data_IF_965792672335
#
_entry.id   IF_965792672335
#
_cell.length_a   1.000
_cell.length_b   1.000
_cell.length_c   1.000
_cell.angle_alpha   90.00
_cell.angle_beta   90.00
_cell.angle_gamma   90.00
#
_symmetry.space_group_name_H-M   'P 1'
#
loop_
_entity.id
_entity.type
_entity.pdbx_description
1 polymer ?
#
# COMPACT_ATOMS: atom_id res chain seq x y z
N UNK A 1 10.97 -18.65 -17.19
CA UNK A 1 9.93 -17.12 -17.44
C UNK A 1 9.77 -16.30 -15.86
N UNK A 2 10.12 -15.37 -15.78
CA UNK A 2 10.18 -14.50 -14.30
C UNK A 2 8.64 -15.31 -13.34
N UNK A 3 7.72 -15.09 -14.63
CA UNK A 3 6.24 -15.33 -13.93
C UNK A 3 6.00 -16.88 -13.17
N UNK A 4 6.95 -17.56 -14.25
CA UNK A 4 7.32 -19.66 -13.43
C UNK A 4 7.83 -19.47 -12.38
N UNK A 5 9.06 -19.04 -12.03
CA UNK A 5 9.60 -18.95 -11.23
C UNK A 5 9.13 -18.01 -9.77
N UNK A 6 8.27 -17.20 -10.14
CA UNK A 6 7.14 -16.49 -8.83
C UNK A 6 6.44 -17.40 -8.25
N UNK A 7 6.01 -18.48 -9.30
CA UNK A 7 4.80 -19.30 -9.20
C UNK A 7 5.36 -20.35 -9.00
N UNK A 8 6.98 -20.78 -9.14
CA UNK A 8 7.48 -22.09 -8.53
C UNK A 8 7.55 -22.01 -6.94
N UNK A 9 8.07 -20.57 -6.51
CA UNK A 9 8.67 -20.19 -5.23
C UNK A 9 6.68 -20.35 -4.77
N UNK A 10 5.81 -20.70 -4.82
CA UNK A 10 4.25 -20.64 -3.94
C UNK A 10 4.04 -19.27 -4.03
N UNK A 11 4.59 -17.92 -4.56
CA UNK A 11 4.19 -16.52 -4.47
C UNK A 11 2.41 -16.60 -5.63
N UNK A 12 1.88 -15.39 -5.45
CA UNK A 12 0.97 -14.76 -5.83
C UNK A 12 1.05 -13.26 -6.55
N UNK A 13 1.71 -13.73 -7.94
CA UNK A 13 1.54 -12.93 -8.89
C UNK A 13 0.56 -11.70 -9.36
N UNK A 14 0.62 -10.42 -9.06
CA UNK A 14 -0.20 -9.40 -9.26
C UNK A 14 0.49 -8.89 -10.87
N UNK A 15 0.44 -8.83 -11.81
CA UNK A 15 0.75 -7.96 -12.95
C UNK A 15 -0.05 -6.25 -12.75
N UNK A 16 1.23 -5.24 -12.95
CA UNK A 16 1.19 -4.01 -12.82
C UNK A 16 2.05 -3.30 -13.77
N UNK A 17 1.96 -2.36 -14.28
CA UNK A 17 3.06 -0.85 -15.15
C UNK A 17 3.62 -0.86 -13.93
N UNK A 18 5.04 -0.36 -14.18
CA UNK A 18 5.58 0.57 -13.43
C UNK A 18 5.28 1.57 -12.44
N UNK A 19 4.61 2.69 -12.81
CA UNK A 19 4.29 3.54 -12.52
C UNK A 19 2.52 3.19 -11.94
N UNK A 20 1.79 2.35 -11.94
CA UNK A 20 1.19 1.59 -11.14
C UNK A 20 1.94 0.78 -9.48
N UNK A 21 2.58 0.42 -9.87
CA UNK A 21 3.17 -0.07 -8.77
C UNK A 21 3.57 1.01 -7.93
N UNK A 22 4.17 1.48 -8.61
CA UNK A 22 4.96 2.72 -7.76
C UNK A 22 3.88 3.75 -6.94
N UNK A 23 3.11 4.08 -7.53
CA UNK A 23 2.07 4.93 -6.65
C UNK A 23 1.75 4.30 -5.50
N UNK A 24 1.14 3.05 -5.64
CA UNK A 24 0.63 2.13 -5.02
C UNK A 24 1.95 1.84 -3.97
N UNK A 25 3.12 1.76 -4.34
CA UNK A 25 4.11 1.31 -3.09
C UNK A 25 4.42 2.64 -2.04
N UNK A 26 3.82 3.94 -3.47
CA UNK A 26 4.02 5.42 -2.01
C UNK A 26 2.82 4.82 -0.81
N UNK A 27 1.54 4.75 -1.29
CA UNK A 27 0.50 4.73 -0.53
C UNK A 27 0.35 3.69 0.56
N UNK A 28 0.97 2.38 0.05
CA UNK A 28 0.69 1.64 1.13
C UNK A 28 1.82 0.65 1.91
N UNK A 29 3.08 1.61 1.30
CA UNK A 29 4.54 0.97 1.98
C UNK A 29 5.07 1.94 2.58
N UNK A 30 5.81 3.11 1.83
CA UNK A 30 6.36 4.26 1.72
C UNK A 30 5.98 4.96 3.01
N UNK A 31 5.13 5.63 2.42
CA UNK A 31 3.82 6.73 3.36
C UNK A 31 3.34 6.13 4.71
N UNK A 32 3.13 4.83 5.19
CA UNK A 32 2.67 4.43 6.43
C UNK A 32 4.54 4.06 7.09
N UNK A 33 5.64 3.97 6.45
CA UNK A 33 6.70 4.24 7.05
C UNK A 33 7.47 5.30 7.81
N UNK A 34 6.94 6.93 6.63
CA UNK A 34 6.74 7.91 7.60
C UNK A 34 5.98 8.07 8.54
N UNK A 35 4.92 7.92 8.50
CA UNK A 35 4.08 7.97 9.35
C UNK A 35 4.39 7.25 10.81
N UNK A 36 4.97 6.10 10.45
CA UNK A 36 5.35 5.03 12.00
C UNK A 36 6.68 6.16 12.12
N UNK A 37 7.78 6.91 11.34
CA UNK A 37 8.64 7.29 11.91
C UNK A 37 7.86 8.73 13.23
N UNK A 38 7.08 9.48 12.14
CA UNK A 38 6.67 10.72 13.10
C UNK A 38 5.78 10.09 13.93
N UNK A 39 5.24 9.58 14.28
CA UNK A 39 4.50 8.98 15.51
C UNK A 39 5.33 8.17 16.72
N UNK A 40 6.55 7.41 16.30
CA UNK A 40 7.32 7.20 17.28
C UNK A 40 8.86 8.15 18.19
N UNK A 41 8.70 9.45 16.80
CA UNK A 41 9.42 10.53 17.67
C UNK A 41 8.18 11.32 18.43
N UNK A 42 7.21 11.30 18.18
CA UNK A 42 5.80 12.55 18.79
C UNK A 42 6.04 11.66 20.34
N UNK A 43 5.87 10.40 20.07
CA UNK A 43 5.80 9.43 21.39
C UNK A 43 6.90 9.66 22.66
N UNK A 44 8.10 9.92 21.58
CA UNK A 44 9.15 10.45 22.79
C UNK A 44 9.54 10.88 23.47
N UNK A 45 8.73 12.37 22.89
CA UNK A 45 9.19 13.76 23.48
C UNK A 45 8.04 13.89 24.84
N UNK A 46 7.18 12.77 24.93
CA UNK A 46 6.21 12.59 26.00
C UNK A 46 6.72 11.31 27.32
N UNK A 47 6.86 11.98 28.37
CA UNK A 47 8.02 11.49 29.58
C UNK A 47 6.74 10.16 30.12
N UNK A 48 5.59 9.74 30.18
CA UNK A 48 4.92 8.83 30.02
C UNK A 48 4.33 8.41 28.90
N UNK A 49 5.07 8.27 28.18
CA UNK A 49 3.68 7.88 26.68
C UNK A 49 4.21 6.36 26.52
N UNK A 50 5.91 5.86 26.68
CA UNK A 50 6.18 4.48 26.90
C UNK A 50 5.83 4.15 27.66
N UNK A 51 5.54 4.12 28.47
CA UNK A 51 4.94 3.29 30.16
C UNK A 51 3.68 3.16 29.48
N UNK A 52 2.42 3.93 29.02
CA UNK A 52 1.49 3.23 28.61
C UNK A 52 1.29 3.11 27.22
N UNK A 53 2.06 2.99 26.54
CA UNK A 53 2.06 2.19 25.39
C UNK A 53 1.73 0.67 25.14
N UNK A 54 0.86 0.69 24.47
CA UNK A 54 -0.20 -0.93 23.90
C UNK A 54 -0.16 -1.10 22.84
N UNK A 55 -1.03 -1.79 22.48
CA UNK A 55 -0.96 -2.63 20.72
C UNK A 55 -1.17 -1.55 19.80
N UNK A 56 -1.69 -0.96 19.90
CA UNK A 56 -1.98 0.48 18.75
C UNK A 56 -0.66 1.04 18.33
N UNK A 57 0.07 1.64 19.40
CA UNK A 57 0.98 2.12 19.44
C UNK A 57 2.02 1.27 18.80
N UNK A 58 2.24 0.37 19.57
CA UNK A 58 3.32 -1.20 18.58
C UNK A 58 2.76 -1.71 17.30
N UNK A 59 1.91 -1.37 17.21
CA UNK A 59 1.45 -2.27 15.32
C UNK A 59 1.81 -1.01 14.73
N UNK A 60 1.05 0.49 15.12
CA UNK A 60 1.13 1.68 14.18
C UNK A 60 3.15 2.00 14.27
N UNK A 61 3.81 1.59 15.01
CA UNK A 61 5.36 2.13 15.02
C UNK A 61 6.20 0.72 14.65
N UNK A 62 5.36 -0.47 14.54
CA UNK A 62 6.16 -1.60 14.25
C UNK A 62 7.61 -1.81 12.95
N UNK A 63 7.14 -0.80 12.22
CA UNK A 63 7.81 -0.62 11.09
C UNK A 63 8.87 0.65 11.21
N UNK A 64 8.54 1.55 11.79
CA UNK A 64 9.91 2.36 12.09
C UNK A 64 10.87 1.35 12.93
N UNK A 65 11.03 0.17 13.58
CA UNK A 65 12.39 -0.46 13.33
C UNK A 65 12.70 -1.30 12.31
N UNK A 66 12.26 -0.98 11.13
CA UNK A 66 13.47 -1.00 9.92
C UNK A 66 14.09 -0.65 9.42
N UNK A 67 15.23 -1.06 9.37
CA UNK A 67 16.86 -0.24 9.17
C UNK A 67 16.74 1.06 8.27
N UNK A 68 16.88 1.97 8.79
CA UNK A 68 17.03 3.66 8.37
C UNK A 68 17.38 3.71 6.72
N UNK A 69 18.53 2.97 6.35
CA UNK A 69 18.86 2.70 4.96
C UNK A 69 18.07 2.33 4.12
N UNK A 70 17.54 1.32 4.32
CA UNK A 70 16.26 0.43 3.92
C UNK A 70 15.24 1.41 3.37
N UNK A 71 14.71 2.25 4.30
CA UNK A 71 13.71 3.18 4.49
C UNK A 71 14.21 4.51 4.03
N UNK A 72 15.05 5.14 4.13
CA UNK A 72 15.72 6.06 3.23
C UNK A 72 16.01 5.72 1.70
N UNK A 73 16.21 4.23 1.33
CA UNK A 73 16.55 3.87 0.00
C UNK A 73 15.19 3.80 -0.70
N UNK A 74 13.99 3.55 -0.15
CA UNK A 74 12.60 3.08 -0.96
C UNK A 74 11.68 4.54 -0.96
N UNK A 75 12.44 5.38 -0.10
CA UNK A 75 11.25 7.02 0.07
C UNK A 75 12.20 7.64 -1.07
N UNK A 76 13.50 7.51 -0.70
CA UNK A 76 13.82 8.81 -1.79
C UNK A 76 13.88 8.39 -3.22
N UNK A 77 13.93 6.66 -3.51
CA UNK A 77 13.51 6.34 -4.95
C UNK A 77 12.05 7.10 -5.80
N UNK A 78 11.55 7.14 -4.78
CA UNK A 78 10.16 6.58 -4.78
C UNK A 78 9.34 8.69 -4.90
N UNK A 79 10.40 9.27 -4.53
CA UNK A 79 9.63 11.08 -4.27
C UNK A 79 9.11 11.03 -5.23
N UNK A 80 8.41 11.20 -6.39
CA UNK A 80 7.62 11.94 -7.28
C UNK A 80 6.27 11.30 -7.09
N UNK A 81 6.18 10.29 -6.43
CA UNK A 81 4.52 9.22 -5.98
C UNK A 81 4.25 9.93 -4.57
N UNK A 82 5.59 9.37 -3.63
CA UNK A 82 5.48 9.83 -2.00
C UNK A 82 5.25 11.21 -1.99
N UNK A 83 5.69 12.26 -2.02
CA UNK A 83 4.91 13.49 -2.47
C UNK A 83 3.73 13.75 -2.51
N UNK A 84 3.05 13.51 -3.30
CA UNK A 84 1.41 13.77 -3.52
C UNK A 84 1.09 13.29 -2.05
N UNK A 85 1.24 11.65 -1.89
CA UNK A 85 0.38 11.24 -1.19
C UNK A 85 0.96 11.39 0.74
N UNK A 86 1.71 12.06 0.57
CA UNK A 86 2.16 12.99 1.99
C UNK A 86 1.10 14.15 1.94
N UNK A 87 1.52 14.39 1.02
CA UNK A 87 0.88 15.92 1.47
C UNK A 87 -1.17 15.89 1.40
N UNK A 88 -1.27 14.46 1.35
CA UNK A 88 -2.63 14.45 0.92
C UNK A 88 -3.20 13.80 2.64
N UNK A 89 -2.26 13.01 3.23
CA UNK A 89 -2.26 13.16 4.65
C UNK A 89 -1.80 14.18 5.19
N UNK A 90 -0.78 15.28 5.07
CA UNK A 90 -1.15 16.27 5.98
C UNK A 90 -2.43 17.05 5.87
N UNK A 91 -3.08 17.13 4.46
CA UNK A 91 -4.12 17.86 4.66
C UNK A 91 -5.12 17.24 5.51
N UNK A 92 -5.44 16.15 5.72
CA UNK A 92 -6.52 15.24 6.19
C UNK A 92 -6.19 15.44 7.62
N UNK A 93 -5.01 15.47 8.50
CA UNK A 93 -4.75 15.59 9.54
C UNK A 93 -4.94 16.84 10.24
N UNK A 94 -4.78 17.90 9.06
CA UNK A 94 -5.14 19.49 9.14
C UNK A 94 -6.50 19.70 9.65
N UNK A 95 -7.33 18.84 8.53
CA UNK A 95 -8.67 19.39 8.31
C UNK A 95 -9.24 18.80 9.83
N UNK A 96 -8.68 17.69 10.10
CA UNK A 96 -9.21 17.17 11.93
C UNK A 96 -8.24 17.79 12.99
N UNK A 97 -7.44 18.17 12.79
CA UNK A 97 -6.86 19.06 13.72
C UNK A 97 -7.65 20.55 14.25
N UNK A 98 -8.42 21.01 13.08
CA UNK A 98 -9.24 21.98 12.53
C UNK A 98 -10.49 21.90 13.06
N UNK A 99 -11.09 20.85 12.98
CA UNK A 99 -12.42 20.31 13.02
C UNK A 99 -12.37 19.57 15.15
N UNK A 100 -11.26 19.26 15.43
CA UNK A 100 -11.28 19.03 16.77
C UNK A 100 -11.26 20.36 17.49
N UNK A 101 -10.55 21.46 17.14
CA UNK A 101 -10.21 22.53 18.04
C UNK A 101 -11.52 23.52 17.59
N UNK A 102 -12.03 23.51 16.37
CA UNK A 102 -13.38 24.07 16.74
C UNK A 102 -14.59 23.74 16.94
N UNK A 103 -14.63 22.22 16.74
CA UNK A 103 -15.98 21.76 16.96
C UNK A 103 -16.10 20.59 17.42
N UNK A 104 -15.03 20.41 18.53
CA UNK A 104 -14.52 18.90 19.36
C UNK A 104 -14.87 17.72 18.88
N UNK A 105 -14.64 18.00 17.50
CA UNK A 105 -14.82 16.26 16.34
C UNK A 105 -13.96 16.18 15.68
N UNK A 106 -13.90 14.70 15.30
CA UNK A 106 -13.05 14.40 14.33
C UNK A 106 -13.62 13.35 13.74
N UNK A 107 -15.09 13.38 13.53
CA UNK A 107 -16.06 12.09 12.74
C UNK A 107 -15.56 12.24 10.94
N UNK A 108 -15.71 13.17 10.81
CA UNK A 108 -15.28 12.92 8.96
C UNK A 108 -13.85 12.16 8.82
N UNK A 109 -13.01 12.36 9.88
CA UNK A 109 -11.84 12.07 9.70
C UNK A 109 -12.08 10.22 9.81
N UNK A 110 -12.52 10.09 11.05
CA UNK A 110 -12.56 8.78 11.73
C UNK A 110 -14.05 7.78 10.94
N UNK A 111 -14.69 8.40 10.64
CA UNK A 111 -16.01 7.83 9.36
C UNK A 111 -15.23 7.28 8.14
N UNK A 112 -14.36 8.08 7.56
CA UNK A 112 -13.84 7.93 6.07
C UNK A 112 -12.78 6.95 6.29
N UNK A 113 -11.47 7.32 7.52
CA UNK A 113 -10.79 6.23 7.64
C UNK A 113 -11.26 4.37 7.86
N UNK A 114 -12.14 5.07 8.87
CA UNK A 114 -13.35 3.74 9.30
C UNK A 114 -13.46 2.61 7.93
N UNK A 115 -14.43 3.07 6.97
CA UNK A 115 -14.99 2.75 5.91
C UNK A 115 -14.07 2.37 4.32
N UNK A 116 -13.03 2.93 4.83
CA UNK A 116 -11.76 2.96 4.09
C UNK A 116 -10.88 1.78 4.60
N UNK A 117 -10.86 1.33 5.68
CA UNK A 117 -10.40 0.09 5.89
C UNK A 117 -11.20 -1.13 5.71
N UNK A 118 -12.58 -0.72 6.32
CA UNK A 118 -13.12 -2.23 5.98
C UNK A 118 -13.42 -2.25 4.42
N UNK A 119 -13.53 -1.59 3.63
CA UNK A 119 -13.18 -1.48 1.72
C UNK A 119 -11.92 -2.64 1.70
N UNK A 120 -10.59 -2.05 2.31
CA UNK A 120 -9.29 -2.93 1.71
C UNK A 120 -10.06 -4.44 2.71
N UNK A 121 -10.39 -4.70 3.64
CA UNK A 121 -10.19 -5.87 4.37
C UNK A 121 -11.26 -6.92 3.44
N UNK A 122 -12.59 -6.35 3.23
CA UNK A 122 -13.29 -6.73 1.68
C UNK A 122 -13.02 -6.59 0.20
N UNK A 123 -11.38 -6.13 -0.09
CA UNK A 123 -10.94 -6.39 -1.05
C UNK A 123 -10.89 -7.68 -1.67
N UNK A 124 -11.80 -7.80 -2.79
CA UNK A 124 -11.92 -9.22 -3.70
C UNK A 124 -10.33 -9.48 -4.38
N UNK A 125 -9.82 -10.75 -4.12
CA UNK A 125 -9.05 -11.26 -5.13
C UNK A 125 -9.51 -12.30 -6.46
N UNK A 126 -9.18 -12.02 -7.40
CA UNK A 126 -10.08 -13.03 -8.54
C UNK A 126 -8.83 -13.69 -9.24
N UNK A 127 -8.58 -14.98 -9.64
CA UNK A 127 -7.75 -15.56 -11.01
C UNK A 127 -7.91 -14.75 -11.60
N UNK A 128 -6.41 -14.54 -12.47
CA UNK A 128 -6.70 -13.92 -13.95
C UNK A 128 -6.26 -15.26 -14.79
N UNK A 129 -7.53 -15.52 -15.30
CA UNK A 129 -7.92 -17.12 -16.13
C UNK A 129 -7.47 -16.28 -17.36
N UNK A 130 -8.18 -15.62 -18.23
CA UNK A 130 -8.69 -15.25 -19.64
C UNK A 130 -7.75 -14.37 -20.06
N UNK A 131 -6.48 -14.00 -19.48
CA UNK A 131 -5.69 -13.49 -20.33
C UNK A 131 -4.54 -14.28 -20.77
N UNK A 132 -4.50 -14.18 -22.47
CA UNK A 132 -3.98 -15.12 -23.47
C UNK A 132 -2.28 -14.21 -23.79
N UNK A 133 -1.35 -14.23 -23.09
CA UNK A 133 -0.41 -13.90 -23.63
C UNK A 133 0.21 -14.21 -25.16
N UNK A 134 0.39 -12.90 -25.70
CA UNK A 134 1.08 -13.11 -27.00
C UNK A 134 -0.41 -12.61 -27.91
N UNK A 135 -1.09 -12.70 -27.20
CA UNK A 135 -2.60 -12.42 -28.32
C UNK A 135 -2.87 -10.63 -28.35
N UNK A 136 -3.49 -10.28 -28.89
CA UNK A 136 -3.86 -8.57 -29.38
C UNK A 136 -3.72 -7.96 -28.12
N UNK A 137 -3.44 -6.82 -27.55
CA UNK A 137 -3.70 -6.26 -26.26
C UNK A 137 -3.09 -6.85 -25.16
N UNK A 138 -2.87 -8.06 -24.87
CA UNK A 138 -2.64 -8.94 -24.16
C UNK A 138 -2.04 -8.18 -22.73
N UNK A 139 -1.03 -7.37 -22.77
CA UNK A 139 -0.83 -6.71 -21.83
C UNK A 139 -1.38 -5.77 -21.57
N UNK A 140 -1.89 -4.91 -22.27
CA UNK A 140 -3.49 -4.10 -21.37
C UNK A 140 -4.26 -4.53 -20.41
N UNK A 141 -4.91 -5.93 -21.00
CA UNK A 141 -5.58 -6.54 -20.40
C UNK A 141 -5.33 -7.30 -19.30
N UNK A 142 -3.63 -7.59 -19.00
CA UNK A 142 -3.13 -8.09 -18.15
C UNK A 142 -3.12 -7.06 -16.90
N UNK A 143 -2.60 -5.73 -17.11
CA UNK A 143 -2.39 -4.05 -16.33
C UNK A 143 -3.66 -4.36 -15.71
N UNK A 144 -4.61 -4.30 -16.72
CA UNK A 144 -5.95 -3.63 -16.04
C UNK A 144 -6.55 -5.37 -15.59
N UNK A 145 -6.77 -6.43 -15.53
CA UNK A 145 -6.84 -7.20 -14.68
C UNK A 145 -6.09 -6.88 -13.32
N UNK A 146 -5.05 -6.77 -13.01
CA UNK A 146 -4.02 -6.62 -12.17
C UNK A 146 -4.72 -5.39 -11.11
N UNK A 147 -5.01 -4.07 -11.73
CA UNK A 147 -5.19 -3.45 -11.01
C UNK A 147 -6.93 -3.34 -10.58
N UNK A 148 -7.67 -4.67 -10.74
CA UNK A 148 -8.87 -4.46 -10.32
C UNK A 148 -8.75 -5.90 -9.48
N UNK A 149 -7.40 -6.25 -9.19
CA UNK A 149 -7.22 -6.95 -7.89
C UNK A 149 -7.19 -8.45 -8.67
N UNK A 150 -7.01 -8.97 -9.90
CA UNK A 150 -6.80 -9.82 -10.15
C UNK A 150 -5.50 -10.63 -10.43
N UNK A 151 -5.46 -11.31 -10.17
CA UNK A 151 -3.81 -12.22 -9.57
C UNK A 151 -3.88 -13.98 -10.17
N UNK A 152 -2.67 -14.14 -10.44
CA UNK A 152 -2.18 -15.15 -11.31
C UNK A 152 -1.22 -15.80 -9.82
N UNK A 153 -1.97 -17.33 -10.11
CA UNK A 153 -2.17 -18.28 -9.67
C UNK A 153 -1.49 -19.48 -9.94
N UNK A 154 -1.77 -19.85 -11.46
CA UNK A 154 -1.49 -20.64 -12.23
C UNK A 154 -0.66 -20.38 -13.48
N UNK A 155 0.20 -20.81 -14.38
CA UNK A 155 0.38 -20.57 -15.48
C UNK A 155 -0.49 -19.91 -16.44
N UNK A 156 -0.18 -19.04 -17.36
CA UNK A 156 -1.45 -18.33 -18.06
C UNK A 156 -1.46 -18.99 -19.95
N UNK A 157 -2.35 -19.12 -20.33
CA UNK A 157 -2.29 -19.79 -21.68
C UNK A 157 -1.25 -18.55 -22.76
N UNK A 158 -0.39 -19.06 -23.31
CA UNK A 158 0.18 -18.18 -24.39
C UNK A 158 0.24 -19.00 -26.20
N UNK A 159 -0.58 -17.88 -26.56
CA UNK A 159 -0.72 -18.00 -28.19
C UNK A 159 0.50 -18.81 -28.62
N UNK A 160 0.05 -19.72 -29.74
CA UNK A 160 0.81 -20.62 -30.27
C UNK A 160 1.59 -21.75 -29.49
N UNK A 161 1.98 -21.96 -27.92
CA UNK A 161 2.32 -23.72 -27.25
C UNK A 161 1.40 -24.83 -27.79
N UNK A 162 2.20 -25.58 -28.44
CA UNK A 162 1.73 -26.87 -28.65
C UNK A 162 1.15 -27.59 -27.36
N UNK A 163 -0.47 -28.76 -27.52
CA UNK A 163 -0.70 -28.37 -26.57
C UNK A 163 0.10 -30.20 -26.20
#
# INVERSE_FOLDING_TARGET
MVMTLALDCGAVVVPAKSDEHDAAAAAISHLPHLLAEALAITAAEVPLAFALAAGSFRDATRVAGTAPDLVRAMCEANTGQLVPVTDRVIELLGRARDSLAGHGSVADLVDAGHAARTRYESFPRSDIITVMIGAERWREQLAAAGRAGGVIRSALPILDSPR
#
